data_IF_890604979544
#
_entry.id   IF_890604979544
#
_cell.length_a   1.000
_cell.length_b   1.000
_cell.length_c   1.000
_cell.angle_alpha   90.00
_cell.angle_beta   90.00
_cell.angle_gamma   90.00
#
_symmetry.space_group_name_H-M   'P 1'
#
loop_
_entity.id
_entity.type
_entity.pdbx_description
1 polymer ?
#
# COMPACT_ATOMS: atom_id res chain seq x y z
N UNK A 1 63.77 36.26 -3.89
CA UNK A 1 62.63 35.00 -3.85
C UNK A 1 61.60 34.61 -3.15
N UNK A 2 60.85 35.51 -3.09
CA UNK A 2 59.28 34.54 -2.37
C UNK A 2 58.08 35.72 -2.97
N UNK A 3 56.89 35.16 -3.03
CA UNK A 3 55.79 35.88 -3.65
C UNK A 3 55.15 35.26 -2.48
N UNK A 4 54.63 36.49 -1.56
CA UNK A 4 53.38 36.02 -0.93
C UNK A 4 51.77 36.17 -1.18
N UNK A 5 51.15 34.98 -1.49
CA UNK A 5 49.72 34.80 -2.30
C UNK A 5 49.04 34.89 -0.91
N UNK A 6 48.15 35.65 -1.17
CA UNK A 6 47.35 36.07 -0.21
C UNK A 6 45.78 34.82 -0.60
N UNK A 7 45.48 34.10 -0.09
CA UNK A 7 44.30 32.97 -0.46
C UNK A 7 43.01 33.77 0.14
N UNK A 8 42.24 34.59 -0.36
CA UNK A 8 41.00 34.97 0.03
C UNK A 8 39.76 33.90 -0.20
N UNK A 9 39.26 33.31 0.93
CA UNK A 9 38.81 32.69 0.74
C UNK A 9 37.00 33.28 0.32
N UNK A 10 36.55 32.64 0.08
CA UNK A 10 35.03 33.48 -1.29
C UNK A 10 34.18 33.09 -0.05
N UNK A 11 33.32 34.09 0.42
CA UNK A 11 32.45 33.82 1.35
C UNK A 11 30.91 32.42 0.61
N UNK A 12 31.05 32.49 -0.90
CA UNK A 12 30.31 31.79 -1.51
C UNK A 12 30.66 30.31 -0.86
N UNK A 13 31.19 30.18 -0.59
CA UNK A 13 31.65 28.30 0.38
C UNK A 13 30.23 28.64 1.44
N UNK A 14 30.61 29.14 1.92
CA UNK A 14 29.30 29.41 3.60
C UNK A 14 27.70 29.17 3.53
N UNK A 15 27.45 30.19 2.24
CA UNK A 15 26.25 29.99 1.92
C UNK A 15 25.36 28.63 1.09
N UNK A 16 26.86 27.73 0.49
CA UNK A 16 26.07 26.45 0.06
C UNK A 16 26.12 25.54 1.17
N UNK A 17 26.88 25.43 2.08
CA UNK A 17 26.50 24.54 3.16
C UNK A 17 24.87 25.41 4.14
N UNK A 18 25.10 26.34 4.42
CA UNK A 18 23.52 26.23 5.25
C UNK A 18 22.43 25.95 4.32
N UNK A 19 22.32 26.09 3.28
CA UNK A 19 21.41 25.30 2.66
C UNK A 19 21.86 23.85 2.27
N UNK A 20 22.53 23.33 2.00
CA UNK A 20 22.81 22.28 1.95
C UNK A 20 22.14 21.36 3.82
N UNK A 21 22.56 22.13 4.68
CA UNK A 21 22.00 21.73 6.36
C UNK A 21 20.54 21.95 6.63
N UNK A 22 19.57 22.75 5.59
CA UNK A 22 18.79 22.99 6.03
C UNK A 22 17.69 21.71 5.26
N UNK A 23 17.97 21.05 3.99
CA UNK A 23 17.76 19.77 3.27
C UNK A 23 17.63 18.78 4.28
N UNK A 24 18.55 18.56 5.36
CA UNK A 24 19.22 17.27 6.26
C UNK A 24 17.79 17.23 7.73
N UNK A 25 17.17 18.17 7.74
CA UNK A 25 16.48 18.84 8.79
C UNK A 25 14.61 18.43 8.62
N UNK A 26 14.68 17.95 7.28
CA UNK A 26 12.99 17.68 7.23
C UNK A 26 12.91 15.81 7.85
N UNK A 27 12.43 15.92 8.77
CA UNK A 27 11.83 14.48 9.47
C UNK A 27 11.24 14.23 8.21
N UNK A 28 11.73 13.44 8.08
CA UNK A 28 10.67 11.60 7.57
C UNK A 28 9.66 11.48 8.11
N UNK A 29 8.80 12.33 8.29
CA UNK A 29 7.08 11.87 9.05
C UNK A 29 6.99 10.92 8.03
N UNK A 30 6.81 10.03 8.14
CA UNK A 30 6.15 8.82 7.10
C UNK A 30 4.44 9.31 7.24
N UNK A 31 3.95 9.12 6.27
CA UNK A 31 2.73 9.26 5.85
C UNK A 31 1.79 8.59 6.75
N UNK A 32 1.55 9.03 8.33
CA UNK A 32 0.96 8.43 8.83
C UNK A 32 -0.73 8.94 8.67
N UNK A 33 -1.25 7.95 7.87
CA UNK A 33 -2.74 8.32 8.01
C UNK A 33 -3.36 8.17 8.93
N UNK A 34 -3.59 9.22 9.43
CA UNK A 34 -4.77 9.94 10.64
C UNK A 34 -6.02 9.43 10.45
N UNK A 35 -6.20 8.66 9.72
CA UNK A 35 -7.94 8.35 9.77
C UNK A 35 -7.74 7.14 10.68
N UNK A 36 -9.17 7.73 11.35
CA UNK A 36 -9.42 6.49 12.62
C UNK A 36 -10.11 5.46 12.23
N UNK A 37 -9.51 4.33 12.20
CA UNK A 37 -10.02 2.82 11.56
C UNK A 37 -11.91 2.89 12.73
N UNK A 38 -12.63 2.40 11.53
CA UNK A 38 -14.01 2.29 12.10
C UNK A 38 -13.84 0.98 11.99
N UNK A 39 -14.42 0.00 13.49
CA UNK A 39 -14.37 -1.71 12.94
C UNK A 39 -15.79 -1.89 12.38
N UNK A 40 -15.43 -2.83 11.75
CA UNK A 40 -16.56 -3.78 10.54
C UNK A 40 -17.23 -4.63 11.52
N UNK A 41 -19.02 -3.78 11.10
CA UNK A 41 -19.91 -4.53 12.16
C UNK A 41 -20.62 -5.66 10.98
N UNK A 42 -21.02 -6.23 12.15
CA UNK A 42 -21.92 -7.48 10.81
C UNK A 42 -23.35 -7.05 10.45
N UNK A 43 -23.74 -5.73 10.58
CA UNK A 43 -24.66 -4.99 9.94
C UNK A 43 -23.81 -4.90 8.80
N UNK A 44 -22.84 -4.17 8.80
CA UNK A 44 -21.95 -3.74 7.32
C UNK A 44 -21.80 -5.03 6.62
N UNK A 45 -21.23 -6.61 7.16
CA UNK A 45 -21.16 -7.46 6.26
C UNK A 45 -22.47 -7.90 5.74
N UNK A 46 -23.31 -7.74 6.40
CA UNK A 46 -25.23 -7.81 5.96
C UNK A 46 -25.80 -7.15 4.53
N UNK A 47 -25.25 -5.88 4.75
CA UNK A 47 -25.70 -4.47 3.60
C UNK A 47 -23.95 -3.99 3.92
N UNK A 48 -23.28 -4.49 2.79
CA UNK A 48 -22.25 -3.58 2.61
C UNK A 48 -22.69 -2.42 1.68
N UNK A 49 -21.88 -1.17 2.02
CA UNK A 49 -21.67 0.39 1.27
C UNK A 49 -21.42 -0.55 -0.44
N UNK A 50 -22.01 -0.11 -1.17
CA UNK A 50 -21.86 0.08 -2.57
C UNK A 50 -20.10 0.56 -2.72
N UNK A 51 -19.90 1.24 -2.42
CA UNK A 51 -18.40 1.94 -2.24
C UNK A 51 -17.31 0.67 -1.39
N UNK A 52 -17.52 -0.20 -0.80
CA UNK A 52 -17.26 -0.93 0.02
C UNK A 52 -16.93 -2.20 -0.56
N UNK A 53 -15.42 -3.26 -0.54
CA UNK A 53 -15.47 -4.49 -0.46
C UNK A 53 -15.26 -5.28 0.47
N UNK A 54 -16.05 -5.49 1.77
CA UNK A 54 -15.44 -6.02 2.81
C UNK A 54 -14.96 -7.14 2.79
N UNK A 55 -15.79 -7.96 1.97
CA UNK A 55 -15.23 -9.62 1.73
C UNK A 55 -15.03 -10.13 0.51
N UNK A 56 -14.58 -11.80 0.27
CA UNK A 56 -14.09 -11.95 -1.24
C UNK A 56 -14.62 -12.07 -1.97
N UNK A 57 -16.04 -12.00 -1.91
CA UNK A 57 -16.93 -11.64 -3.25
C UNK A 57 -17.93 -10.80 -2.77
N UNK A 58 -17.79 -9.81 -2.20
CA UNK A 58 -18.07 -8.48 -1.89
C UNK A 58 -19.69 -8.49 -0.71
N UNK A 59 -20.27 -9.77 -0.93
CA UNK A 59 -21.67 -10.04 -0.39
C UNK A 59 -21.89 -11.52 0.40
N UNK A 60 -22.42 -12.26 1.24
CA UNK A 60 -22.03 -13.75 2.10
C UNK A 60 -23.26 -14.00 0.83
N UNK A 61 -24.23 -13.44 -0.12
CA UNK A 61 -24.37 -14.52 -1.48
C UNK A 61 -23.43 -15.10 -2.08
N UNK A 62 -22.05 -14.50 -1.67
CA UNK A 62 -20.89 -14.88 -2.70
C UNK A 62 -20.95 -14.26 -4.22
N UNK A 63 -21.94 -13.30 -4.58
CA UNK A 63 -22.49 -13.31 -5.91
C UNK A 63 -20.61 -11.98 -6.85
N UNK A 64 -19.89 -11.96 -5.73
CA UNK A 64 -18.79 -11.43 -6.94
C UNK A 64 -19.36 -10.04 -7.47
N UNK A 65 -20.66 -9.24 -7.62
CA UNK A 65 -20.93 -8.21 -7.98
C UNK A 65 -21.09 -6.60 -7.22
N UNK A 66 -20.04 -5.72 -8.17
CA UNK A 66 -20.49 -4.47 -7.72
C UNK A 66 -21.52 -3.87 -7.99
N UNK A 67 -22.46 -3.40 -7.50
CA UNK A 67 -23.43 -2.17 -7.90
C UNK A 67 -23.40 -1.18 -8.37
N UNK A 68 -22.12 -0.51 -8.64
CA UNK A 68 -21.30 0.84 -9.23
C UNK A 68 -21.64 1.09 -10.34
N UNK A 69 -22.35 1.62 -11.20
CA UNK A 69 -22.53 1.52 -12.58
C UNK A 69 -21.99 2.71 -13.28
N UNK A 70 -20.88 3.98 -12.56
CA UNK A 70 -20.28 4.73 -13.46
C UNK A 70 -19.41 3.87 -15.05
N UNK A 71 -19.08 3.11 -14.72
CA UNK A 71 -18.58 2.39 -15.24
C UNK A 71 -19.21 1.56 -16.29
N UNK A 72 -19.58 1.55 -17.90
CA UNK A 72 -20.70 0.89 -18.56
C UNK A 72 -20.21 0.38 -19.70
N UNK A 73 -21.24 -0.35 -20.44
CA UNK A 73 -20.67 -0.49 -21.98
C UNK A 73 -19.95 0.94 -22.88
N UNK A 74 -21.09 2.33 -22.42
CA UNK A 74 -21.13 3.19 -23.38
C UNK A 74 -19.41 4.19 -22.99
N UNK A 75 -18.79 4.10 -21.92
CA UNK A 75 -17.34 4.54 -21.59
C UNK A 75 -16.08 3.43 -21.12
N UNK A 76 -16.41 2.30 -21.15
CA UNK A 76 -15.57 1.42 -20.48
C UNK A 76 -14.36 1.30 -21.54
N UNK A 77 -13.93 2.00 -22.76
CA UNK A 77 -13.28 1.80 -23.85
C UNK A 77 -12.32 3.15 -23.46
N UNK A 78 -12.68 4.35 -22.52
CA UNK A 78 -12.05 5.53 -22.09
C UNK A 78 -10.95 5.17 -20.53
N UNK A 79 -11.02 4.12 -19.98
CA UNK A 79 -10.75 3.62 -19.19
C UNK A 79 -8.61 3.46 -19.38
N UNK A 80 -8.18 4.49 -18.39
CA UNK A 80 -6.95 4.39 -18.30
C UNK A 80 -6.40 4.04 -16.62
N UNK A 81 -4.90 3.71 -17.11
CA UNK A 81 -4.37 3.31 -15.73
C UNK A 81 -4.32 4.47 -14.85
N UNK A 82 -4.63 4.74 -13.65
CA UNK A 82 -4.67 5.15 -12.71
C UNK A 82 -2.95 5.20 -12.10
N UNK A 83 -2.99 4.23 -11.29
CA UNK A 83 -1.59 3.95 -10.64
C UNK A 83 -1.28 2.28 -10.69
N UNK A 84 -0.24 1.95 -10.46
CA UNK A 84 0.27 0.82 -10.17
C UNK A 84 1.29 0.57 -9.00
N UNK A 85 1.49 -0.56 -8.21
CA UNK A 85 2.02 -1.14 -7.10
C UNK A 85 2.67 -2.22 -7.38
N UNK A 86 4.31 -2.39 -7.22
CA UNK A 86 4.79 -3.36 -7.40
C UNK A 86 3.97 -4.62 -6.28
N UNK A 87 3.80 -5.91 -6.52
CA UNK A 87 3.24 -6.58 -5.36
C UNK A 87 4.92 -7.80 -4.86
N UNK A 88 4.58 -8.43 -3.85
CA UNK A 88 5.88 -9.28 -3.40
C UNK A 88 5.86 -10.68 -4.46
N UNK A 89 7.04 -11.20 -4.52
CA UNK A 89 7.24 -12.30 -5.26
C UNK A 89 6.14 -13.83 -5.10
N UNK A 90 5.85 -14.16 -5.52
CA UNK A 90 5.34 -15.77 -5.46
C UNK A 90 3.58 -15.82 -6.64
N UNK A 91 3.05 -16.64 -6.15
CA UNK A 91 1.59 -17.18 -6.96
C UNK A 91 0.59 -15.90 -6.19
N UNK A 92 0.16 -14.80 -7.28
CA UNK A 92 -1.08 -13.98 -6.76
C UNK A 92 -2.05 -14.18 -7.17
N UNK A 93 -2.95 -14.69 -6.15
CA UNK A 93 -4.14 -15.29 -5.82
C UNK A 93 -5.42 -14.75 -4.72
N UNK A 94 -4.81 -13.39 -4.25
CA UNK A 94 -5.18 -12.51 -3.13
C UNK A 94 -5.79 -11.81 -3.97
N UNK A 95 -7.89 -11.98 -3.64
CA UNK A 95 -8.64 -10.85 -3.71
C UNK A 95 -8.22 -9.52 -2.63
N UNK A 96 -8.03 -8.39 -3.05
CA UNK A 96 -7.99 -7.04 -2.65
C UNK A 96 -9.39 -6.82 -2.03
N UNK A 97 -9.32 -6.31 -0.15
CA UNK A 97 -10.52 -5.39 -0.01
C UNK A 97 -10.59 -4.52 -0.04
N UNK A 98 -11.97 -3.50 -0.26
CA UNK A 98 -11.64 -2.16 0.11
C UNK A 98 -12.27 -1.81 1.40
N UNK A 99 -12.16 -1.01 2.12
CA UNK A 99 -12.93 -0.20 2.95
C UNK A 99 -12.41 1.34 3.32
N UNK A 100 -13.58 1.65 3.18
CA UNK A 100 -13.00 3.72 3.55
C UNK A 100 -12.17 4.14 3.04
N UNK A 101 -11.66 4.23 1.45
CA UNK A 101 -10.41 4.07 0.76
C UNK A 101 -9.24 4.02 0.81
N UNK A 102 -9.49 2.77 1.75
CA UNK A 102 -8.43 2.01 1.40
C UNK A 102 -8.44 0.27 1.07
N UNK A 103 -7.24 0.12 0.36
CA UNK A 103 -7.10 -1.32 -0.22
C UNK A 103 -6.51 -2.22 0.34
N UNK A 104 -6.43 -3.54 1.21
CA UNK A 104 -6.34 -3.96 1.89
C UNK A 104 -5.44 -5.23 0.73
N UNK A 105 -4.46 -5.45 0.30
CA UNK A 105 -4.08 -6.62 -0.38
C UNK A 105 -3.37 -7.65 0.12
N UNK A 106 -3.84 -8.96 0.27
CA UNK A 106 -3.10 -10.63 0.63
C UNK A 106 -1.76 -10.41 -0.41
N UNK A 107 -0.55 -10.18 -0.09
CA UNK A 107 0.39 -10.85 -0.61
C UNK A 107 1.03 -12.12 -0.56
N UNK A 108 1.50 -12.84 -1.27
CA UNK A 108 2.19 -14.44 -1.07
C UNK A 108 2.94 -14.00 0.33
N UNK A 109 3.11 -15.11 0.86
CA UNK A 109 4.31 -14.98 2.03
C UNK A 109 3.58 -14.73 3.39
N UNK A 110 2.45 -14.59 3.52
CA UNK A 110 1.54 -13.77 4.72
C UNK A 110 2.36 -12.47 4.67
N UNK A 111 2.29 -11.82 3.66
CA UNK A 111 2.12 -10.17 3.80
C UNK A 111 0.89 -9.45 3.23
N UNK A 112 0.61 -8.36 4.33
CA UNK A 112 -0.47 -7.78 4.25
C UNK A 112 0.02 -6.23 3.83
N UNK A 113 -0.75 -5.52 2.31
CA UNK A 113 -0.47 -4.08 2.78
C UNK A 113 -1.56 -3.65 2.78
N UNK A 114 -1.69 -2.30 3.70
CA UNK A 114 -2.67 -1.56 3.34
C UNK A 114 -2.31 0.18 1.85
N UNK A 115 -2.83 0.03 1.55
CA UNK A 115 -2.94 0.69 -0.23
C UNK A 115 -3.85 2.24 0.15
N UNK A 116 -3.46 3.40 -0.23
CA UNK A 116 -4.63 3.96 -0.40
C UNK A 116 -5.07 3.93 -1.81
N UNK A 117 -6.25 4.11 -1.63
CA UNK A 117 -6.93 3.11 -2.61
C UNK A 117 -6.88 3.89 -4.43
N UNK A 118 -6.68 5.64 -3.92
CA UNK A 118 -6.94 6.58 -4.96
C UNK A 118 -5.54 6.95 -5.34
N UNK A 119 -4.68 6.59 -4.78
CA UNK A 119 -3.41 7.40 -5.14
C UNK A 119 -2.19 6.28 -5.26
N UNK A 120 -2.53 5.32 -4.97
CA UNK A 120 -1.80 3.28 -4.83
C UNK A 120 -0.82 3.73 -3.56
N UNK A 121 -0.16 4.81 -2.84
CA UNK A 121 0.61 4.92 -2.22
C UNK A 121 0.30 3.67 -0.75
N UNK A 122 1.50 3.87 -0.45
CA UNK A 122 1.40 2.36 0.68
C UNK A 122 1.02 3.47 2.04
N UNK A 123 0.67 3.02 3.02
CA UNK A 123 -0.20 3.30 4.35
C UNK A 123 0.51 2.25 5.28
N UNK A 124 0.73 1.12 5.44
CA UNK A 124 1.35 0.55 6.18
C UNK A 124 1.60 -1.20 5.45
N UNK A 125 2.55 -1.98 5.94
CA UNK A 125 3.03 -2.96 5.24
C UNK A 125 3.10 -4.28 6.69
N UNK A 126 2.23 -5.30 6.67
CA UNK A 126 2.58 -6.47 7.92
C UNK A 126 3.48 -7.23 6.91
N UNK A 127 4.34 -8.15 7.97
CA UNK A 127 4.82 -8.77 6.99
C UNK A 127 5.06 -10.18 8.73
N UNK A 128 4.36 -11.35 8.50
CA UNK A 128 4.91 -12.34 9.22
C UNK A 128 5.65 -12.95 9.18
N UNK A 129 6.59 -13.16 10.52
CA UNK A 129 7.91 -14.16 10.22
C UNK A 129 7.42 -15.77 9.92
N UNK A 130 8.36 -15.95 9.20
CA UNK A 130 7.87 -17.86 8.90
C UNK A 130 9.58 -18.53 9.22
N UNK A 131 9.73 -19.56 9.59
CA UNK A 131 10.66 -20.45 9.65
C UNK A 131 11.52 -20.64 8.28
N UNK A 132 12.52 -20.50 7.75
CA UNK A 132 12.98 -20.71 6.43
C UNK A 132 13.22 -21.72 5.96
N UNK A 133 12.68 -23.40 7.15
CA UNK A 133 12.75 -24.63 6.64
C UNK A 133 11.36 -25.71 6.49
N UNK A 134 10.39 -24.12 6.32
CA UNK A 134 8.69 -24.47 6.11
C UNK A 134 8.81 -25.60 4.66
N UNK A 135 9.54 -25.00 3.86
CA UNK A 135 9.42 -26.06 1.95
C UNK A 135 9.78 -27.68 2.81
N UNK A 136 10.73 -27.51 3.75
CA UNK A 136 10.76 -28.98 3.79
C UNK A 136 10.00 -30.11 4.31
N UNK A 137 8.90 -29.35 4.93
CA UNK A 137 8.06 -30.39 5.42
C UNK A 137 6.49 -29.72 4.85
N UNK A 138 6.45 -29.19 3.79
CA UNK A 138 4.91 -28.74 3.10
C UNK A 138 5.28 -28.20 1.48
N UNK A 139 4.31 -28.47 1.18
CA UNK A 139 4.11 -28.16 -0.11
C UNK A 139 4.36 -26.41 -0.54
N UNK A 140 5.49 -25.97 -0.66
CA UNK A 140 6.37 -24.80 -1.13
C UNK A 140 5.01 -23.85 -1.68
N UNK A 141 3.78 -24.28 -2.63
CA UNK A 141 3.07 -23.54 -3.58
C UNK A 141 1.81 -23.28 -2.30
N UNK A 142 1.44 -24.24 -1.39
CA UNK A 142 0.48 -24.23 -0.41
C UNK A 142 1.22 -23.39 1.13
N UNK A 143 2.44 -23.08 1.25
CA UNK A 143 3.34 -22.22 1.97
C UNK A 143 3.02 -20.85 1.86
N UNK A 144 3.41 -20.53 0.58
CA UNK A 144 3.27 -19.12 0.41
C UNK A 144 1.99 -18.64 -0.68
N UNK A 145 1.02 -19.36 -0.55
CA UNK A 145 -0.09 -19.01 -1.24
C UNK A 145 -0.59 -18.40 0.15
N UNK A 146 -1.30 -16.67 -0.02
CA UNK A 146 -2.74 -15.97 0.71
C UNK A 146 -3.34 -15.97 -0.50
N UNK A 147 -5.01 -15.81 -0.18
CA UNK A 147 -6.17 -15.68 -1.35
C UNK A 147 -6.84 -14.58 -0.44
N UNK A 148 -6.84 -14.07 0.66
CA UNK A 148 -8.02 -13.52 1.43
C UNK A 148 -7.46 -13.15 2.79
N UNK A 149 -8.43 -12.55 3.48
CA UNK A 149 -8.06 -11.54 4.26
C UNK A 149 -9.26 -11.68 4.66
N UNK A 150 -9.63 -10.84 6.32
CA UNK A 150 -10.55 -10.83 6.69
C UNK A 150 -10.42 -9.50 7.45
N UNK A 151 -11.81 -8.37 7.13
CA UNK A 151 -11.43 -7.19 8.20
C UNK A 151 -12.26 -7.29 9.43
N UNK A 152 -12.37 -7.30 10.58
CA UNK A 152 -13.26 -7.41 11.44
C UNK A 152 -12.74 -6.79 12.53
N UNK A 153 -13.20 -6.47 13.60
CA UNK A 153 -13.24 -5.11 14.86
C UNK A 153 -14.41 -4.69 15.71
#
# INVERSE_FOLDING_TARGET
MKLRNHVTTPLSFLLVLVAAAALLGVPLQAQQDDREFIPVTDAMLQDPDPDDWLMWRRTLNTWGFSPLDQIDRGNVAGLRLVWTRPLGPGLQQGTPLVYDGVLYMPNPRDIIQAIDAVSGDLVWEHRRERPDDLADYMIGSLIDTNRNIAIHG
#
